data_IF_594156837182
#
_entry.id   IF_594156837182
#
_cell.length_a   1.000
_cell.length_b   1.000
_cell.length_c   1.000
_cell.angle_alpha   90.00
_cell.angle_beta   90.00
_cell.angle_gamma   90.00
#
_symmetry.space_group_name_H-M   'P 1'
#
loop_
_entity.id
_entity.type
_entity.pdbx_description
1 polymer ?
#
# COMPACT_ATOMS: atom_id res chain seq x y z
N UNK A 1 -19.71 -7.28 -68.87
CA UNK A 1 -18.79 -6.60 -67.66
C UNK A 1 -18.80 -5.20 -67.64
N UNK A 2 -20.11 -4.72 -66.90
CA UNK A 2 -20.25 -3.15 -66.07
C UNK A 2 -20.19 -2.76 -64.62
N UNK A 3 -21.05 -3.64 -63.83
CA UNK A 3 -21.01 -3.64 -62.41
C UNK A 3 -19.59 -3.68 -62.07
N UNK A 4 -19.05 -4.15 -62.20
CA UNK A 4 -17.43 -4.48 -61.41
C UNK A 4 -16.87 -3.52 -61.36
N UNK A 5 -16.38 -2.80 -62.47
CA UNK A 5 -15.76 -1.24 -62.21
C UNK A 5 -16.38 -0.30 -61.29
N UNK A 6 -17.65 -0.63 -61.20
CA UNK A 6 -18.54 0.67 -60.12
C UNK A 6 -17.98 0.02 -58.69
N UNK A 7 -18.54 -1.18 -58.56
CA UNK A 7 -17.98 -1.89 -57.42
C UNK A 7 -16.39 -1.53 -56.68
N UNK A 8 -15.43 -1.61 -57.50
CA UNK A 8 -14.17 -1.27 -57.38
C UNK A 8 -14.13 0.04 -57.33
N UNK A 9 -14.32 1.11 -58.02
CA UNK A 9 -14.11 2.32 -57.86
C UNK A 9 -15.13 3.13 -56.52
N UNK A 10 -15.94 2.52 -56.11
CA UNK A 10 -16.81 3.03 -54.61
C UNK A 10 -15.80 2.47 -54.04
N UNK A 11 -15.22 0.96 -53.80
CA UNK A 11 -14.36 0.77 -52.69
C UNK A 11 -13.40 1.51 -52.61
N UNK A 12 -12.27 1.65 -53.60
CA UNK A 12 -11.40 2.95 -53.81
C UNK A 12 -11.42 4.14 -53.02
N UNK A 13 -12.67 4.65 -53.65
CA UNK A 13 -13.39 5.96 -52.91
C UNK A 13 -13.09 5.98 -51.70
N UNK A 14 -13.45 4.58 -50.90
CA UNK A 14 -14.07 4.82 -49.96
C UNK A 14 -12.72 4.59 -48.62
N UNK A 15 -11.98 3.21 -49.10
CA UNK A 15 -10.37 3.60 -48.89
C UNK A 15 -9.28 4.80 -49.06
N UNK A 16 -9.40 5.61 -50.16
CA UNK A 16 -8.92 6.66 -50.01
C UNK A 16 -9.28 7.69 -49.25
N UNK A 17 -11.12 7.97 -48.81
CA UNK A 17 -11.05 8.78 -47.86
C UNK A 17 -11.13 8.53 -46.45
N UNK A 18 -11.09 7.01 -46.01
CA UNK A 18 -10.76 6.92 -44.30
C UNK A 18 -8.69 6.41 -44.50
N UNK A 19 -7.62 7.50 -45.03
CA UNK A 19 -6.90 7.69 -45.09
C UNK A 19 -6.28 8.65 -45.08
N UNK A 20 -7.16 9.85 -44.96
CA UNK A 20 -6.52 11.57 -45.02
C UNK A 20 -6.77 11.65 -43.14
N UNK A 21 -7.11 10.78 -42.31
CA UNK A 21 -7.37 11.54 -40.59
C UNK A 21 -5.83 10.39 -40.22
N UNK A 22 -5.50 11.74 -38.99
CA UNK A 22 -4.40 10.96 -38.16
C UNK A 22 -5.16 11.34 -36.88
N UNK A 23 -5.25 10.01 -35.69
CA UNK A 23 -5.74 10.67 -34.68
C UNK A 23 -4.41 11.16 -33.79
N UNK A 24 -4.59 12.20 -32.78
CA UNK A 24 -3.76 13.09 -32.50
C UNK A 24 -4.25 13.43 -30.90
N UNK A 25 -3.41 12.23 -29.68
CA UNK A 25 -3.58 12.28 -28.77
C UNK A 25 -3.26 13.38 -28.25
N UNK A 26 -4.36 14.33 -27.02
CA UNK A 26 -3.85 15.25 -26.03
C UNK A 26 -3.69 15.01 -25.08
N UNK A 27 -4.56 14.06 -24.21
CA UNK A 27 -4.86 13.95 -23.33
C UNK A 27 -4.87 12.73 -22.60
N UNK A 28 -4.76 11.62 -21.53
CA UNK A 28 -4.76 10.53 -21.08
C UNK A 28 -5.38 10.69 -19.66
N UNK A 29 -6.31 9.92 -18.97
CA UNK A 29 -6.53 9.83 -17.42
C UNK A 29 -6.31 8.21 -17.41
N UNK A 30 -6.51 8.05 -16.10
CA UNK A 30 -6.35 6.57 -15.48
C UNK A 30 -6.30 6.40 -13.97
N UNK A 31 -6.82 5.47 -13.28
CA UNK A 31 -6.62 5.32 -12.13
C UNK A 31 -5.50 4.66 -11.63
N UNK A 32 -5.24 4.46 -10.15
CA UNK A 32 -4.03 4.14 -9.50
C UNK A 32 -4.49 3.88 -8.14
N UNK A 33 -3.65 2.76 -7.54
CA UNK A 33 -4.20 2.83 -6.49
C UNK A 33 -2.94 2.79 -5.22
N UNK A 34 -3.19 3.06 -4.00
CA UNK A 34 -2.29 3.52 -3.24
C UNK A 34 -1.13 2.31 -2.94
N UNK A 35 -0.05 2.90 -2.54
CA UNK A 35 1.23 1.79 -2.77
C UNK A 35 1.13 0.54 -1.69
N UNK A 36 0.97 -0.55 -2.21
CA UNK A 36 0.90 -1.55 -1.64
C UNK A 36 1.11 -1.43 -0.18
N UNK A 37 0.98 -2.20 0.71
CA UNK A 37 0.98 -2.04 2.06
C UNK A 37 1.92 -3.78 2.59
N UNK A 38 3.15 -3.75 3.28
CA UNK A 38 3.57 -4.97 3.53
C UNK A 38 3.79 -4.84 4.87
N UNK A 39 3.50 -5.58 5.90
CA UNK A 39 3.80 -5.71 7.38
C UNK A 39 4.60 -6.71 8.06
N UNK A 40 5.34 -5.83 8.99
CA UNK A 40 6.18 -7.07 9.66
C UNK A 40 5.28 -8.11 10.32
N UNK A 41 6.13 -9.38 11.63
CA UNK A 41 5.25 -10.08 12.37
C UNK A 41 4.49 -9.26 13.46
N UNK A 42 4.83 -8.07 13.55
CA UNK A 42 3.68 -7.38 15.11
C UNK A 42 3.33 -8.17 16.11
N UNK A 43 4.43 -8.88 16.48
CA UNK A 43 4.83 -9.99 17.30
C UNK A 43 6.01 -10.33 17.75
N UNK A 44 6.33 -11.13 19.07
CA UNK A 44 7.38 -11.54 19.10
C UNK A 44 7.35 -13.17 18.88
N UNK A 45 8.24 -13.66 17.76
CA UNK A 45 8.59 -14.93 17.20
C UNK A 45 8.84 -15.65 17.70
N UNK A 46 9.57 -15.56 18.88
CA UNK A 46 10.39 -16.52 19.46
C UNK A 46 11.18 -18.03 18.97
N UNK A 47 11.94 -17.66 17.82
CA UNK A 47 12.12 -18.68 16.74
C UNK A 47 11.27 -19.48 16.24
N UNK A 48 9.83 -18.95 15.70
CA UNK A 48 9.25 -19.71 14.95
C UNK A 48 9.12 -18.96 14.45
N UNK A 49 8.77 -19.71 12.86
CA UNK A 49 8.23 -19.56 11.27
C UNK A 49 6.51 -19.72 11.56
N UNK A 50 6.01 -18.70 11.11
CA UNK A 50 4.57 -18.71 11.26
C UNK A 50 4.00 -17.97 9.73
N UNK A 51 2.89 -18.89 8.88
CA UNK A 51 2.83 -17.81 7.88
C UNK A 51 1.44 -17.31 8.03
N UNK A 52 1.04 -16.21 7.48
CA UNK A 52 -0.01 -15.07 7.35
C UNK A 52 -1.09 -15.42 6.84
N UNK A 53 -2.85 -15.54 6.88
CA UNK A 53 -3.52 -14.46 6.07
C UNK A 53 -3.82 -13.88 6.60
N UNK A 54 -4.22 -12.58 6.05
CA UNK A 54 -4.78 -10.99 6.00
C UNK A 54 -6.40 -11.34 4.82
N UNK A 55 -7.13 -10.54 5.22
CA UNK A 55 -8.49 -9.91 4.52
C UNK A 55 -8.47 -8.23 5.40
N UNK A 56 -8.55 -7.34 4.43
CA UNK A 56 -8.41 -5.83 4.87
C UNK A 56 -9.57 -5.24 3.86
N UNK A 57 -10.40 -4.36 4.26
CA UNK A 57 -11.22 -3.24 3.63
C UNK A 57 -10.73 -1.58 3.53
N UNK A 58 -10.43 -0.71 2.80
CA UNK A 58 -9.74 0.04 2.94
C UNK A 58 -11.11 1.44 2.47
N UNK A 59 -11.38 2.45 3.09
CA UNK A 59 -12.36 3.67 2.65
C UNK A 59 -11.59 4.97 2.90
N UNK A 60 -11.64 5.20 1.86
CA UNK A 60 -10.61 6.82 1.76
C UNK A 60 -11.37 8.05 0.70
N UNK A 61 -10.72 9.09 1.07
CA UNK A 61 -11.37 10.06 0.15
C UNK A 61 -10.82 9.86 -1.53
N UNK A 62 -11.54 10.04 -2.59
CA UNK A 62 -11.60 10.34 -4.14
C UNK A 62 -10.26 11.51 -4.52
N UNK A 63 -9.04 11.06 -5.19
CA UNK A 63 -8.32 12.35 -5.52
C UNK A 63 -7.79 12.24 -6.46
N UNK A 64 -7.57 13.40 -7.48
CA UNK A 64 -7.54 13.55 -8.94
C UNK A 64 -6.04 14.55 -8.83
N UNK A 65 -5.36 13.94 -9.59
CA UNK A 65 -3.55 14.91 -9.78
C UNK A 65 -3.52 14.96 -11.50
N UNK A 66 -3.57 16.25 -11.55
CA UNK A 66 -3.35 16.41 -12.92
C UNK A 66 -1.81 16.96 -13.15
N UNK A 67 -1.61 16.36 -14.17
CA UNK A 67 0.00 16.55 -14.31
C UNK A 67 0.24 16.94 -15.85
N UNK A 68 1.67 18.14 -16.26
CA UNK A 68 1.66 18.29 -17.81
C UNK A 68 2.32 17.35 -18.68
N UNK A 69 2.11 16.70 -20.00
CA UNK A 69 2.48 15.88 -20.49
C UNK A 69 3.06 16.61 -22.34
N UNK A 70 3.75 16.08 -22.74
CA UNK A 70 4.56 16.72 -24.06
C UNK A 70 3.91 15.96 -25.04
N UNK A 71 3.66 16.61 -25.91
CA UNK A 71 3.46 15.45 -27.97
C UNK A 71 4.42 15.95 -28.20
N UNK A 72 5.46 14.17 -28.56
CA UNK A 72 6.79 14.11 -28.99
C UNK A 72 6.84 14.75 -30.49
N UNK A 73 5.23 14.70 -31.29
CA UNK A 73 5.52 14.70 -32.96
C UNK A 73 5.70 17.17 -32.85
N UNK A 74 5.72 17.26 -31.91
CA UNK A 74 5.75 18.67 -32.05
C UNK A 74 7.07 19.43 -32.30
N UNK A 75 8.38 18.63 -31.64
CA UNK A 75 9.57 19.15 -31.99
C UNK A 75 9.99 18.84 -32.81
N UNK A 76 9.82 17.14 -33.59
CA UNK A 76 10.88 16.87 -34.92
C UNK A 76 9.88 17.77 -36.04
N UNK A 77 8.68 18.65 -36.21
CA UNK A 77 8.56 18.93 -37.14
C UNK A 77 8.83 20.54 -37.58
N UNK A 78 8.81 21.15 -35.70
CA UNK A 78 9.36 22.36 -35.86
C UNK A 78 10.98 23.01 -36.20
N UNK A 79 11.55 21.21 -35.62
CA UNK A 79 13.45 21.40 -35.99
C UNK A 79 13.82 21.16 -37.27
N UNK A 80 12.56 20.94 -37.97
CA UNK A 80 13.09 20.21 -39.65
C UNK A 80 12.76 21.54 -40.61
N UNK A 81 12.46 23.00 -40.46
CA UNK A 81 11.91 23.73 -41.07
C UNK A 81 12.76 24.78 -40.65
N UNK A 82 13.81 25.10 -41.40
CA UNK A 82 14.82 26.73 -41.47
C UNK A 82 14.13 27.81 -42.09
N UNK A 83 12.92 27.06 -42.34
CA UNK A 83 11.66 28.38 -42.78
C UNK A 83 11.12 29.37 -41.45
N UNK A 84 10.96 28.63 -40.52
CA UNK A 84 10.23 29.25 -39.26
C UNK A 84 11.09 30.15 -38.75
N UNK A 85 12.30 30.65 -39.05
CA UNK A 85 13.05 31.44 -38.36
C UNK A 85 13.74 32.58 -38.66
N UNK A 86 12.33 33.08 -39.51
CA UNK A 86 12.19 34.16 -40.01
C UNK A 86 10.64 34.81 -39.56
N UNK A 87 9.91 34.69 -38.79
CA UNK A 87 8.97 34.56 -38.25
C UNK A 87 8.66 34.73 -36.86
N UNK A 88 9.55 34.36 -36.00
CA UNK A 88 10.10 34.48 -35.03
C UNK A 88 10.56 35.78 -34.46
N UNK A 89 10.59 36.67 -35.41
CA UNK A 89 11.42 37.80 -34.73
C UNK A 89 9.67 39.05 -35.36
N UNK A 90 8.41 38.37 -35.75
CA UNK A 90 7.30 39.32 -35.43
C UNK A 90 6.09 38.55 -34.68
N UNK A 91 6.16 37.51 -33.84
CA UNK A 91 5.50 37.10 -32.44
C UNK A 91 5.72 37.27 -31.69
N UNK A 92 5.23 38.03 -30.61
CA UNK A 92 5.33 38.45 -29.13
C UNK A 92 5.80 37.27 -28.36
N UNK A 93 6.62 36.64 -27.82
CA UNK A 93 6.96 35.35 -27.42
C UNK A 93 5.96 34.93 -25.88
N UNK A 94 5.35 36.11 -25.23
CA UNK A 94 4.56 36.42 -24.78
C UNK A 94 2.94 36.08 -25.25
N UNK A 95 2.55 35.71 -26.69
CA UNK A 95 1.33 35.61 -27.25
C UNK A 95 1.58 33.62 -27.22
N UNK A 96 2.50 33.52 -27.74
CA UNK A 96 2.89 31.63 -27.62
C UNK A 96 2.54 31.25 -26.15
N UNK A 97 2.27 32.10 -25.39
CA UNK A 97 1.56 31.58 -24.21
C UNK A 97 0.10 31.06 -23.82
N UNK A 98 -0.18 30.94 -25.30
CA UNK A 98 -1.55 29.85 -24.95
C UNK A 98 -0.90 28.28 -25.44
N UNK A 99 -0.52 28.01 -23.91
CA UNK A 99 -1.03 26.50 -23.69
C UNK A 99 -2.29 25.70 -24.29
N UNK A 100 -2.04 25.13 -25.35
CA UNK A 100 -2.52 23.75 -25.57
C UNK A 100 -1.51 22.93 -24.12
N UNK A 101 -2.40 23.51 -22.79
CA UNK A 101 -2.34 22.27 -21.72
C UNK A 101 -2.41 20.65 -22.03
N UNK A 102 -1.40 19.87 -22.66
CA UNK A 102 -1.91 18.44 -22.36
C UNK A 102 -1.43 18.38 -21.23
N UNK A 103 -2.37 17.37 -20.46
CA UNK A 103 -2.03 16.90 -19.17
C UNK A 103 -2.64 15.34 -19.37
N UNK A 104 -1.85 15.19 -18.25
CA UNK A 104 -2.72 13.51 -17.89
C UNK A 104 -3.00 13.65 -16.68
N UNK A 105 -4.05 12.72 -16.77
CA UNK A 105 -4.83 13.17 -15.06
C UNK A 105 -4.33 11.44 -14.34
N UNK A 106 -3.99 11.45 -12.94
CA UNK A 106 -4.10 10.48 -12.36
C UNK A 106 -5.43 10.19 -10.97
N UNK A 107 -5.96 9.35 -11.27
CA UNK A 107 -7.33 9.32 -10.14
C UNK A 107 -6.77 8.25 -8.94
N UNK A 108 -7.30 8.25 -8.03
CA UNK A 108 -6.71 7.44 -6.92
C UNK A 108 -8.22 7.20 -6.32
N UNK A 109 -8.48 5.47 -6.28
CA UNK A 109 -9.67 5.44 -5.95
C UNK A 109 -9.96 5.14 -4.50
N UNK A 110 -11.58 5.40 -4.01
CA UNK A 110 -11.86 5.51 -2.36
C UNK A 110 -11.87 4.29 -1.76
N UNK A 111 -12.10 3.11 -2.28
CA UNK A 111 -12.78 1.88 -1.94
C UNK A 111 -11.92 0.97 -2.58
N UNK A 112 -11.14 0.16 -1.63
CA UNK A 112 -10.54 -1.28 -1.57
C UNK A 112 -10.61 -2.43 -0.92
N UNK A 113 -10.68 -3.53 -1.36
CA UNK A 113 -10.78 -4.84 -0.38
C UNK A 113 -9.13 -5.25 -1.04
N UNK A 114 -8.61 -5.92 0.19
CA UNK A 114 -7.57 -6.69 -0.25
C UNK A 114 -7.58 -8.17 0.40
N UNK A 115 -6.49 -8.91 -0.14
CA UNK A 115 -6.36 -10.50 0.90
C UNK A 115 -4.93 -10.29 0.29
N UNK A 116 -4.68 -11.13 1.63
CA UNK A 116 -3.00 -11.17 1.16
C UNK A 116 -2.50 -12.98 2.27
N UNK A 117 -1.30 -13.33 1.40
CA UNK A 117 -0.84 -15.01 2.15
C UNK A 117 0.17 -14.21 2.59
N UNK A 118 1.06 -14.30 3.17
CA UNK A 118 2.32 -14.34 3.64
C UNK A 118 3.17 -15.30 4.41
N UNK A 119 4.48 -15.94 4.00
CA UNK A 119 5.71 -16.53 5.13
C UNK A 119 6.37 -15.97 5.40
N UNK A 120 6.51 -16.42 6.82
CA UNK A 120 7.39 -15.27 7.61
C UNK A 120 8.42 -16.47 8.44
N UNK A 121 9.52 -16.20 8.03
CA UNK A 121 10.52 -17.61 8.11
C UNK A 121 11.55 -16.70 8.88
N UNK A 122 11.98 -17.19 10.54
CA UNK A 122 12.10 -16.45 11.62
C UNK A 122 13.93 -17.49 11.75
N UNK A 123 15.15 -16.33 11.81
CA UNK A 123 16.34 -16.71 11.98
C UNK A 123 16.62 -16.29 13.63
N UNK A 124 16.05 -15.43 14.18
CA UNK A 124 16.41 -15.08 15.14
C UNK A 124 17.57 -13.74 15.89
N UNK A 125 17.99 -12.64 15.48
CA UNK A 125 16.73 -12.01 15.62
C UNK A 125 16.04 -11.75 13.99
N UNK A 126 16.89 -12.18 12.76
CA UNK A 126 16.46 -11.53 11.76
C UNK A 126 15.57 -12.61 11.09
N UNK A 127 14.57 -12.09 10.23
CA UNK A 127 13.82 -12.76 10.01
C UNK A 127 13.18 -12.68 8.06
N UNK A 128 13.35 -13.60 7.53
CA UNK A 128 13.05 -13.05 6.04
C UNK A 128 11.85 -13.37 5.77
N UNK A 129 10.72 -12.79 4.83
CA UNK A 129 9.15 -12.63 4.44
C UNK A 129 8.99 -12.61 3.17
N UNK A 130 8.22 -13.44 2.72
CA UNK A 130 7.66 -13.14 1.15
C UNK A 130 6.48 -13.34 1.23
N UNK A 131 5.36 -12.58 0.31
CA UNK A 131 4.19 -12.43 0.18
C UNK A 131 3.13 -12.35 -1.24
N UNK A 132 2.32 -12.56 -0.81
CA UNK A 132 1.44 -12.48 -2.23
C UNK A 132 0.33 -11.69 -1.90
N UNK A 133 -0.66 -11.23 -2.97
CA UNK A 133 -1.88 -10.47 -2.05
C UNK A 133 -2.34 -9.92 -3.68
N UNK A 134 -3.51 -10.08 -3.14
CA UNK A 134 -4.78 -9.39 -4.30
C UNK A 134 -5.29 -8.40 -4.00
N UNK A 135 -4.94 -7.45 -4.53
CA UNK A 135 -5.50 -6.24 -5.01
C UNK A 135 -5.45 -5.04 -5.57
N UNK A 136 -6.70 -4.47 -6.09
CA UNK A 136 -7.07 -3.53 -7.72
C UNK A 136 -6.14 -4.61 -8.56
N UNK A 137 -5.89 -5.95 -8.78
CA UNK A 137 -4.89 -6.60 -9.18
C UNK A 137 -4.18 -7.51 -8.21
N UNK A 138 -3.06 -7.57 -8.39
CA UNK A 138 -2.00 -7.95 -7.36
C UNK A 138 -0.69 -7.86 -7.24
N UNK A 139 0.23 -7.90 -6.34
CA UNK A 139 1.48 -7.40 -5.51
C UNK A 139 2.03 -9.40 -5.18
N UNK A 140 3.70 -9.25 -5.24
CA UNK A 140 3.90 -10.17 -4.90
C UNK A 140 5.11 -9.62 -4.11
N UNK A 141 5.75 -9.58 -3.12
CA UNK A 141 7.27 -9.37 -2.23
C UNK A 141 8.00 -9.91 -1.86
N UNK A 142 9.46 -9.56 -1.58
CA UNK A 142 9.98 -10.28 -0.18
C UNK A 142 10.53 -8.89 0.44
N UNK A 143 10.62 -9.39 2.07
CA UNK A 143 11.39 -8.68 2.87
C UNK A 143 11.78 -9.33 3.70
N UNK A 144 13.14 -8.77 3.96
CA UNK A 144 14.25 -9.16 5.02
C UNK A 144 13.98 -7.91 6.18
N UNK A 145 13.91 -8.03 7.62
CA UNK A 145 13.87 -7.42 8.74
C UNK A 145 14.76 -8.19 10.42
N UNK A 146 14.34 -7.30 11.18
CA UNK A 146 14.67 -7.52 12.89
C UNK A 146 13.47 -7.98 13.68
N UNK A 147 13.05 -8.90 14.12
CA UNK A 147 11.99 -8.97 15.12
C UNK A 147 12.87 -9.12 16.68
N UNK A 148 12.67 -8.44 17.24
CA UNK A 148 12.76 -8.67 18.99
C UNK A 148 11.38 -8.33 19.68
N UNK A 149 11.33 -9.02 20.96
CA UNK A 149 10.68 -9.30 21.91
C UNK A 149 9.54 -7.91 21.72
N UNK A 150 9.51 -6.49 21.40
CA UNK A 150 8.47 -5.72 21.69
C UNK A 150 8.61 -4.63 20.28
N UNK A 151 9.48 -5.24 19.69
CA UNK A 151 9.78 -4.29 18.34
C UNK A 151 10.23 -5.03 17.11
N UNK A 152 9.65 -4.88 15.76
CA UNK A 152 10.04 -5.68 14.77
C UNK A 152 10.40 -4.20 13.72
N UNK A 153 11.33 -4.18 12.69
CA UNK A 153 11.84 -3.60 11.07
C UNK A 153 12.20 -4.07 10.53
N UNK A 154 11.65 -4.04 9.20
CA UNK A 154 12.38 -4.39 7.95
C UNK A 154 11.90 -3.41 7.06
N UNK A 155 12.89 -3.65 5.65
CA UNK A 155 12.53 -3.18 4.10
C UNK A 155 12.10 -4.49 3.26
N UNK A 156 11.54 -3.69 2.63
CA UNK A 156 10.73 -4.54 1.10
C UNK A 156 10.89 -4.08 -0.05
N UNK A 157 10.89 -4.91 -1.07
CA UNK A 157 10.61 -5.09 -2.68
C UNK A 157 9.76 -5.78 -3.03
N UNK A 158 9.28 -5.50 -4.25
CA UNK A 158 8.25 -6.38 -4.88
C UNK A 158 7.79 -5.58 -6.19
N UNK A 159 6.64 -6.42 -6.73
CA UNK A 159 6.15 -6.27 -7.94
C UNK A 159 4.43 -5.89 -7.89
N UNK A 160 4.19 -5.43 -8.06
CA UNK A 160 2.47 -4.93 -8.40
C UNK A 160 2.12 -4.85 -9.94
N UNK A 161 1.29 -5.70 -10.17
CA UNK A 161 0.46 -5.82 -11.32
C UNK A 161 -0.84 -5.17 -11.23
N UNK A 162 -1.16 -3.85 -11.42
CA UNK A 162 -2.17 -3.12 -11.01
C UNK A 162 -3.55 -3.16 -11.98
N UNK A 163 -4.48 -3.49 -12.13
CA UNK A 163 -5.47 -3.53 -12.86
C UNK A 163 -6.34 -1.69 -13.63
N UNK A 164 -6.20 -1.13 -14.55
CA UNK A 164 -6.70 0.00 -14.71
C UNK A 164 -7.21 0.20 -15.87
N UNK A 165 -8.60 1.11 -16.46
CA UNK A 165 -8.99 1.48 -17.56
C UNK A 165 -8.00 2.89 -17.77
N UNK A 166 -7.09 2.92 -19.18
CA UNK A 166 -7.05 4.39 -19.67
C UNK A 166 -7.68 4.81 -20.62
N UNK A 167 -8.16 5.94 -20.11
CA UNK A 167 -9.16 6.99 -21.38
C UNK A 167 -8.23 7.64 -22.04
N UNK A 168 -7.90 7.85 -23.30
CA UNK A 168 -7.60 8.83 -24.08
C UNK A 168 -8.36 9.33 -24.32
N UNK A 169 -7.69 11.14 -24.26
CA UNK A 169 -8.53 11.81 -25.27
C UNK A 169 -8.01 12.41 -26.34
N UNK A 170 -8.18 12.59 -27.29
CA UNK A 170 -7.58 13.62 -28.62
C UNK A 170 -8.06 13.83 -29.75
N UNK A 171 -8.00 14.11 -31.20
CA UNK A 171 -8.98 15.00 -32.12
C UNK A 171 -8.13 13.83 -33.29
N UNK A 172 -9.42 14.25 -34.06
CA UNK A 172 -8.85 13.67 -35.87
C UNK A 172 -8.07 14.81 -36.53
N UNK A 173 -7.13 14.95 -36.47
CA UNK A 173 -6.40 15.96 -37.35
C UNK A 173 -6.37 15.24 -39.13
N UNK A 174 -6.23 16.15 -39.93
CA UNK A 174 -5.21 15.99 -41.45
C UNK A 174 -4.14 15.39 -41.60
N UNK A 175 -3.88 14.54 -42.64
CA UNK A 175 -2.36 14.47 -42.53
C UNK A 175 -1.46 15.15 -42.80
N UNK A 176 -1.59 16.15 -43.05
CA UNK A 176 -0.85 17.49 -43.10
C UNK A 176 -0.69 18.04 -42.17
N UNK A 177 -1.53 17.99 -41.33
CA UNK A 177 -1.27 18.71 -40.10
C UNK A 177 -2.61 18.84 -39.28
N UNK A 178 -2.40 19.26 -37.92
CA UNK A 178 -3.68 19.41 -37.16
C UNK A 178 -4.41 21.01 -37.30
N UNK A 179 -5.08 21.33 -37.90
CA UNK A 179 -5.72 23.04 -38.17
C UNK A 179 -6.87 23.20 -37.19
N UNK A 180 -7.39 24.32 -36.52
CA UNK A 180 -8.05 25.29 -35.25
C UNK A 180 -9.58 24.64 -35.58
N UNK A 181 -9.47 24.24 -36.87
CA UNK A 181 -10.99 23.22 -36.67
C UNK A 181 -10.77 21.55 -36.70
N UNK A 182 -10.01 21.14 -36.83
CA UNK A 182 -9.91 19.72 -36.59
C UNK A 182 -10.05 19.59 -35.02
N UNK A 183 -9.71 20.46 -34.11
CA UNK A 183 -9.59 20.37 -32.69
C UNK A 183 -11.57 20.11 -32.02
N UNK A 184 -12.23 20.51 -32.68
CA UNK A 184 -14.09 20.04 -32.78
C UNK A 184 -14.18 18.39 -32.65
N UNK A 185 -13.52 17.89 -33.95
CA UNK A 185 -13.42 16.76 -33.94
C UNK A 185 -12.83 15.61 -33.28
N UNK A 186 -12.94 15.88 -31.73
CA UNK A 186 -12.75 15.30 -30.53
C UNK A 186 -13.09 13.67 -30.32
N UNK A 187 -12.36 12.80 -30.05
CA UNK A 187 -12.65 11.41 -30.08
C UNK A 187 -11.99 11.43 -28.29
N UNK A 188 -12.64 10.56 -27.78
CA UNK A 188 -12.56 9.16 -26.19
C UNK A 188 -12.26 7.81 -26.54
N UNK A 189 -11.19 7.31 -26.03
CA UNK A 189 -11.16 5.73 -26.32
C UNK A 189 -10.56 5.35 -24.98
N UNK A 190 -10.94 4.30 -24.55
CA UNK A 190 -10.79 3.32 -23.44
C UNK A 190 -10.13 2.10 -23.71
N UNK A 191 -8.84 1.48 -22.60
CA UNK A 191 -8.26 0.48 -23.02
C UNK A 191 -8.47 0.19 -21.47
N UNK A 192 -8.22 -1.65 -21.80
CA UNK A 192 -8.45 -2.09 -20.56
C UNK A 192 -6.52 -2.97 -19.96
N UNK A 193 -5.68 -1.90 -19.45
CA UNK A 193 -4.44 -2.01 -19.19
C UNK A 193 -4.33 -3.01 -17.85
N UNK A 194 -2.65 -3.91 -17.68
CA UNK A 194 -1.98 -3.99 -16.82
C UNK A 194 -0.65 -3.62 -16.73
N UNK A 195 -0.35 -2.73 -15.74
CA UNK A 195 0.21 -1.86 -15.11
C UNK A 195 1.23 -2.59 -14.20
N UNK A 196 2.56 -2.65 -14.73
CA UNK A 196 3.44 -3.87 -13.75
C UNK A 196 4.24 -3.23 -13.16
N UNK A 197 4.83 -3.04 -12.21
CA UNK A 197 5.59 -1.80 -10.90
C UNK A 197 6.25 -2.31 -10.26
N UNK A 198 7.39 -1.83 -10.16
CA UNK A 198 8.28 -1.87 -8.80
C UNK A 198 8.06 -1.20 -8.04
N UNK A 199 7.57 -1.78 -6.92
CA UNK A 199 7.37 -1.18 -5.61
C UNK A 199 8.36 -1.44 -4.50
N UNK A 200 8.39 -0.56 -3.43
CA UNK A 200 9.82 -0.82 -2.60
C UNK A 200 9.40 0.31 -0.99
N UNK A 201 9.88 -0.19 0.21
CA UNK A 201 9.52 0.62 1.12
C UNK A 201 9.59 0.09 2.57
N UNK A 202 9.82 0.52 3.94
CA UNK A 202 10.43 0.16 4.90
C UNK A 202 8.79 -0.11 5.26
N UNK A 203 8.93 -1.15 6.82
CA UNK A 203 8.51 -0.32 7.83
C UNK A 203 9.18 -0.44 9.62
N UNK A 204 8.02 -0.69 10.30
CA UNK A 204 8.19 -0.67 11.93
C UNK A 204 7.12 -0.78 12.82
N UNK A 205 7.14 -1.85 13.24
CA UNK A 205 6.07 -2.61 14.66
C UNK A 205 6.94 -2.57 15.85
N UNK A 206 5.73 -1.92 16.57
CA UNK A 206 5.90 -1.97 18.10
C UNK A 206 4.65 -3.03 18.80
N UNK A 207 5.53 -3.53 19.56
CA UNK A 207 3.80 -4.84 20.11
C UNK A 207 4.17 -5.04 21.35
N UNK A 208 3.39 -4.92 22.20
CA UNK A 208 3.41 -5.23 24.05
C UNK A 208 2.24 -5.82 24.32
N UNK A 209 2.56 -7.16 24.92
CA UNK A 209 1.11 -7.88 25.13
C UNK A 209 0.80 -8.59 24.32
N UNK A 210 -0.81 -7.90 23.99
CA UNK A 210 -1.46 -8.43 23.35
C UNK A 210 -1.85 -7.24 21.69
N UNK A 211 -1.59 -5.76 22.18
CA UNK A 211 -1.38 -4.89 21.37
C UNK A 211 -0.38 -4.89 20.33
N UNK A 212 -0.48 -4.35 19.46
CA UNK A 212 -0.03 -3.85 18.09
C UNK A 212 0.45 -2.50 17.66
N UNK A 213 1.73 -2.07 17.42
CA UNK A 213 1.17 -0.26 16.41
C UNK A 213 2.37 -0.41 15.31
N UNK A 214 1.60 -0.42 14.08
CA UNK A 214 2.66 -0.63 12.86
C UNK A 214 2.53 0.43 11.88
N UNK A 215 3.47 1.21 11.66
CA UNK A 215 3.88 2.08 10.12
C UNK A 215 4.62 1.73 9.36
N UNK A 216 3.76 1.51 7.93
CA UNK A 216 4.23 1.20 7.01
C UNK A 216 4.65 2.17 6.33
N UNK A 217 5.38 2.69 5.17
CA UNK A 217 6.03 3.76 4.12
C UNK A 217 6.16 2.91 3.00
N UNK A 218 5.64 2.81 1.89
CA UNK A 218 5.43 2.02 0.30
C UNK A 218 5.47 2.57 -0.95
N UNK A 219 6.19 2.91 -1.54
CA UNK A 219 5.96 3.93 -2.46
C UNK A 219 6.42 2.87 -4.28
N UNK A 220 5.94 3.66 -5.35
CA UNK A 220 5.81 2.95 -6.56
C UNK A 220 5.87 4.63 -7.46
N UNK A 221 6.17 3.99 -8.33
CA UNK A 221 5.42 4.69 -9.71
C UNK A 221 4.76 4.57 -10.78
N UNK A 222 3.90 4.80 -11.36
CA UNK A 222 2.68 3.94 -12.10
C UNK A 222 3.48 3.62 -13.71
N UNK A 223 3.46 2.59 -14.27
CA UNK A 223 4.25 2.08 -15.51
C UNK A 223 3.72 2.33 -16.97
N UNK A 224 2.64 3.72 -17.14
CA UNK A 224 2.00 3.40 -18.54
C UNK A 224 2.86 4.26 -19.14
N UNK A 225 2.96 4.13 -20.35
CA UNK A 225 3.89 4.73 -21.73
C UNK A 225 2.59 4.85 -22.43
N UNK A 226 2.10 5.63 -23.24
CA UNK A 226 1.52 6.48 -24.16
C UNK A 226 2.24 6.72 -25.91
N UNK A 227 1.86 6.54 -26.73
CA UNK A 227 2.50 6.73 -27.73
C UNK A 227 2.91 8.02 -28.28
N UNK A 228 3.34 8.75 -28.68
CA UNK A 228 3.93 9.86 -29.06
C UNK A 228 3.67 10.96 -28.04
N UNK A 229 3.82 10.59 -26.31
CA UNK A 229 3.56 11.68 -25.18
C UNK A 229 4.63 11.14 -24.68
N UNK A 230 5.23 12.64 -24.11
CA UNK A 230 6.46 12.55 -23.09
C UNK A 230 6.59 13.10 -22.00
N UNK A 231 6.50 12.56 -20.76
CA UNK A 231 5.71 12.98 -19.40
C UNK A 231 6.83 12.45 -18.41
N UNK A 232 7.39 13.34 -17.07
CA UNK A 232 7.28 12.57 -16.02
C UNK A 232 6.45 12.22 -14.88
N UNK A 233 6.00 10.75 -15.06
CA UNK A 233 5.09 10.38 -13.91
C UNK A 233 5.22 10.36 -12.62
N UNK A 234 4.56 11.18 -11.70
CA UNK A 234 4.82 11.30 -10.11
C UNK A 234 4.98 9.50 -9.78
N UNK A 235 5.63 9.95 -8.46
CA UNK A 235 5.55 8.55 -7.45
C UNK A 235 3.98 8.57 -6.43
N UNK A 236 3.63 7.51 -6.41
CA UNK A 236 2.91 7.50 -5.28
C UNK A 236 2.98 6.62 -4.01
N UNK A 237 3.07 7.79 -2.88
CA UNK A 237 4.12 6.84 -1.85
C UNK A 237 2.92 7.18 -0.74
N UNK A 238 2.60 6.15 -0.14
CA UNK A 238 1.63 5.99 0.90
C UNK A 238 2.31 5.19 2.32
N UNK A 239 1.83 5.53 3.33
CA UNK A 239 2.16 5.64 4.69
C UNK A 239 0.43 4.60 5.53
N UNK A 240 1.18 3.68 6.13
CA UNK A 240 0.26 2.96 7.04
C UNK A 240 0.36 2.73 8.47
N UNK A 241 -0.89 3.83 9.19
CA UNK A 241 -0.39 3.56 10.36
C UNK A 241 -1.56 2.79 10.88
N UNK A 242 -1.42 1.49 11.70
CA UNK A 242 -2.29 0.37 12.24
C UNK A 242 -1.94 0.75 13.73
N UNK A 243 -3.12 0.09 14.34
CA UNK A 243 -3.37 -0.21 15.47
C UNK A 243 -4.14 -1.50 15.54
N UNK A 244 -2.99 -2.65 16.31
CA UNK A 244 -3.78 -4.05 16.64
C UNK A 244 -3.81 -4.44 18.08
N UNK A 245 -4.93 -5.79 17.89
CA UNK A 245 -5.07 -6.37 18.93
C UNK A 245 -5.30 -8.29 18.58
N UNK A 246 -4.32 -8.59 19.13
CA UNK A 246 -4.32 -10.39 19.44
C UNK A 246 -5.42 -10.57 20.26
N UNK A 247 -6.45 -11.20 19.58
CA UNK A 247 -7.52 -12.38 19.95
C UNK A 247 -7.02 -13.45 20.40
N UNK A 248 -6.23 -13.98 20.03
CA UNK A 248 -5.69 -15.52 20.42
C UNK A 248 -4.33 -15.07 19.60
N UNK A 249 -3.55 -16.43 20.14
CA UNK A 249 -2.49 -16.56 19.37
C UNK A 249 -2.20 -16.55 17.66
N UNK A 250 -3.57 -16.65 16.92
CA UNK A 250 -3.61 -17.30 15.17
C UNK A 250 -4.87 -15.41 15.22
N UNK A 251 -5.16 -15.50 15.78
CA UNK A 251 -6.12 -13.87 15.72
C UNK A 251 -5.83 -12.85 15.71
N UNK A 252 -5.83 -11.88 14.82
CA UNK A 252 -5.87 -10.01 14.86
C UNK A 252 -6.54 -9.95 14.33
N UNK A 253 -6.74 -8.67 14.92
CA UNK A 253 -7.38 -7.29 14.40
C UNK A 253 -7.12 -5.78 14.03
N UNK A 254 -6.78 -5.11 13.16
CA UNK A 254 -5.84 -3.87 12.84
C UNK A 254 -6.79 -3.19 12.31
N UNK A 255 -7.18 -1.83 13.26
CA UNK A 255 -7.54 -0.37 12.29
C UNK A 255 -6.24 0.56 12.60
N UNK A 256 -6.71 1.04 11.35
CA UNK A 256 -5.46 1.93 11.11
C UNK A 256 -6.38 3.42 9.78
N UNK A 257 -5.48 4.42 9.59
CA UNK A 257 -5.01 5.43 8.29
C UNK A 257 -4.18 5.17 7.51
N UNK A 258 -4.77 5.40 6.26
CA UNK A 258 -3.79 5.08 5.20
C UNK A 258 -3.79 6.73 4.72
N UNK A 259 -2.48 7.51 4.46
CA UNK A 259 -2.26 8.34 3.82
C UNK A 259 -1.09 8.55 2.63
N UNK A 260 -1.89 8.77 1.07
CA UNK A 260 -1.08 8.67 0.43
C UNK A 260 -0.69 10.01 -0.21
N UNK A 261 0.52 10.45 -0.66
CA UNK A 261 0.81 11.87 -1.18
C UNK A 261 1.36 11.39 -2.90
N UNK A 262 0.83 12.49 -4.29
CA UNK A 262 1.76 12.38 -5.21
C UNK A 262 1.82 13.11 -5.66
N UNK A 263 3.27 13.61 -6.04
CA UNK A 263 3.58 14.52 -6.54
C UNK A 263 3.86 15.45 -5.21
N UNK A 264 3.14 16.57 -5.02
CA UNK A 264 2.78 17.66 -3.89
C UNK A 264 2.34 17.46 -2.97
N UNK A 265 2.93 17.88 -1.66
CA UNK A 265 2.26 17.42 -0.49
C UNK A 265 0.81 18.31 -0.05
N UNK A 266 0.87 18.84 -0.73
CA UNK A 266 -0.25 20.07 -0.91
C UNK A 266 -1.89 19.87 -0.09
N UNK A 267 -2.39 18.32 -0.46
CA UNK A 267 -3.48 17.48 -0.78
C UNK A 267 -2.86 16.00 -0.37
N UNK A 268 -3.19 15.46 0.70
CA UNK A 268 -3.33 13.98 1.28
C UNK A 268 -4.41 13.57 0.82
N UNK A 269 -4.41 11.98 -0.05
CA UNK A 269 -5.47 11.52 -0.23
C UNK A 269 -5.55 10.42 1.63
N UNK A 270 -6.63 10.67 2.10
CA UNK A 270 -6.40 9.82 3.37
C UNK A 270 -7.71 8.84 3.43
N UNK A 271 -7.59 7.74 4.20
CA UNK A 271 -8.63 6.88 4.54
C UNK A 271 -8.16 6.31 5.76
N UNK A 272 -9.46 5.12 6.02
CA UNK A 272 -9.29 4.51 6.80
C UNK A 272 -9.01 2.71 6.71
N UNK A 273 -8.09 2.12 7.37
CA UNK A 273 -7.80 0.51 6.92
C UNK A 273 -8.87 -0.76 7.90
N UNK A 274 -9.56 -1.32 8.23
CA UNK A 274 -9.28 -1.96 8.68
C UNK A 274 -9.25 -3.60 8.32
N UNK A 275 -8.56 -4.36 8.98
CA UNK A 275 -8.05 -5.61 8.74
C UNK A 275 -7.86 -6.52 9.62
N UNK A 276 -8.19 -8.04 9.18
CA UNK A 276 -8.24 -9.36 10.05
C UNK A 276 -6.98 -10.10 9.40
N UNK A 277 -6.21 -10.42 10.61
CA UNK A 277 -5.31 -11.49 10.32
C UNK A 277 -5.49 -13.02 10.88
N UNK A 278 -4.91 -13.92 10.30
CA UNK A 278 -4.89 -15.16 11.02
C UNK A 278 -3.38 -15.71 10.64
N UNK A 279 -2.68 -16.14 11.74
CA UNK A 279 -1.44 -16.37 11.82
C UNK A 279 -1.69 -18.28 12.11
N UNK A 280 -0.90 -19.00 11.13
CA UNK A 280 -0.69 -19.95 11.21
C UNK A 280 1.03 -20.46 11.50
N UNK A 281 1.22 -20.38 13.18
CA UNK A 281 2.67 -20.73 13.80
C UNK A 281 3.11 -22.48 13.44
N UNK A 282 4.54 -22.56 13.09
CA UNK A 282 4.84 -23.90 12.97
C UNK A 282 5.51 -24.76 14.40
N UNK A 283 4.28 -25.57 14.88
CA UNK A 283 4.44 -26.13 16.25
C UNK A 283 5.97 -26.89 16.35
N UNK A 284 6.89 -26.80 15.84
CA UNK A 284 8.41 -27.40 15.90
C UNK A 284 9.21 -27.59 17.22
N UNK A 285 8.85 -26.26 17.86
CA UNK A 285 9.21 -26.33 19.56
C UNK A 285 8.73 -27.25 20.55
N UNK A 286 7.15 -26.97 20.43
CA UNK A 286 6.53 -26.99 21.84
C UNK A 286 6.16 -28.63 21.17
N UNK A 287 5.77 -29.34 20.24
CA UNK A 287 6.17 -31.14 19.84
C UNK A 287 7.35 -31.68 20.45
N UNK A 288 8.27 -31.09 19.96
CA UNK A 288 9.87 -31.69 20.69
C UNK A 288 9.84 -31.73 22.07
N UNK A 289 9.01 -30.45 22.90
CA UNK A 289 9.19 -30.78 24.21
C UNK A 289 8.21 -31.76 24.68
N UNK A 290 7.26 -31.75 24.34
CA UNK A 290 6.44 -32.74 24.55
C UNK A 290 6.81 -34.37 24.20
N UNK A 291 7.27 -34.75 22.93
CA UNK A 291 7.78 -35.76 22.96
C UNK A 291 8.62 -36.68 24.30
N UNK A 292 10.00 -35.50 23.84
CA UNK A 292 10.96 -35.65 25.00
C UNK A 292 10.45 -36.07 26.47
N UNK A 293 9.73 -35.12 26.91
CA UNK A 293 8.72 -35.48 28.34
C UNK A 293 7.95 -36.42 28.14
N UNK A 294 7.56 -36.95 27.34
CA UNK A 294 6.49 -38.41 26.94
C UNK A 294 7.79 -39.69 27.28
N UNK A 295 8.91 -39.83 26.26
CA UNK A 295 9.62 -40.58 26.38
C UNK A 295 10.76 -41.02 27.75
N UNK A 296 10.71 -39.60 28.08
CA UNK A 296 11.72 -40.16 29.30
C UNK A 296 10.18 -39.82 30.27
N UNK A 297 8.97 -39.93 30.48
CA UNK A 297 8.45 -40.31 31.19
C UNK A 297 7.86 -41.82 31.61
N UNK A 298 8.19 -42.51 30.22
CA UNK A 298 7.53 -44.25 30.06
C UNK A 298 8.96 -45.35 30.89
N UNK A 299 9.83 -44.56 31.21
CA UNK A 299 11.26 -45.52 32.03
C UNK A 299 11.16 -45.19 34.06
N UNK A 300 10.35 -45.56 34.07
CA UNK A 300 10.54 -45.79 35.76
C UNK A 300 9.48 -47.05 36.37
N UNK A 301 10.74 -48.05 36.57
CA UNK A 301 10.19 -49.48 37.32
C UNK A 301 9.06 -49.14 38.15
N UNK A 302 8.00 -50.06 38.83
CA UNK A 302 7.05 -49.69 39.46
C UNK A 302 7.87 -50.26 41.25
N UNK A 303 8.17 -49.72 41.87
CA UNK A 303 8.26 -50.17 43.28
C UNK A 303 6.91 -50.03 43.72
N UNK A 304 7.11 -50.82 44.79
CA UNK A 304 5.79 -51.68 45.45
C UNK A 304 5.44 -50.90 46.42
N UNK A 305 3.88 -50.39 46.62
CA UNK A 305 3.69 -49.44 47.98
C UNK A 305 3.35 -50.23 49.31
N UNK A 306 4.01 -49.20 50.25
CA UNK A 306 3.91 -49.91 52.10
C UNK A 306 2.82 -49.24 52.81
N UNK A 307 2.31 -49.88 53.32
CA UNK A 307 1.27 -50.35 53.83
C UNK A 307 0.57 -49.06 54.80
N UNK A 308 -0.22 -48.71 55.14
CA UNK A 308 -0.58 -47.26 56.04
C UNK A 308 -0.59 -47.94 57.27
N UNK A 309 -0.11 -47.16 58.05
CA UNK A 309 -0.14 -47.35 59.59
C UNK A 309 -0.94 -46.05 60.40
N UNK A 310 -1.87 -46.37 61.19
CA UNK A 310 -2.57 -44.70 61.86
C UNK A 310 -2.22 -44.54 63.29
N UNK A 311 -1.58 -43.60 63.77
CA UNK A 311 -1.80 -42.96 65.27
C UNK A 311 -1.34 -41.43 64.76
N UNK A 312 -1.62 -40.57 65.70
CA UNK A 312 -2.41 -40.59 66.73
C UNK A 312 -2.74 -38.96 66.88
N UNK A 313 -3.77 -38.48 67.02
CA UNK A 313 -4.09 -36.99 67.29
C UNK A 313 -3.75 -36.44 68.74
N UNK A 314 -3.07 -35.39 68.77
CA UNK A 314 -2.89 -34.70 70.34
C UNK A 314 -2.97 -33.24 70.43
N UNK A 315 -3.52 -32.64 71.14
CA UNK A 315 -4.10 -31.24 71.10
C UNK A 315 -3.42 -30.48 71.58
N UNK A 316 -3.92 -29.12 71.23
CA UNK A 316 -2.87 -27.59 71.90
C UNK A 316 -3.82 -27.27 73.22
N UNK A 317 -2.39 -26.61 74.01
CA UNK A 317 -3.34 -25.56 74.53
C UNK A 317 -2.81 -24.27 73.58
N UNK A 318 -3.28 -23.20 73.69
CA UNK A 318 -4.33 -22.06 74.20
C UNK A 318 -3.89 -20.79 74.67
N UNK A 319 -3.87 -19.16 74.70
CA UNK A 319 -4.04 -18.26 76.02
C UNK A 319 -2.44 -17.76 74.83
N UNK A 320 -2.03 -16.22 74.82
CA UNK A 320 -3.27 -15.22 75.50
C UNK A 320 -3.07 -14.40 74.72
N UNK A 321 -4.13 -13.16 75.09
CA UNK A 321 -3.97 -11.84 74.39
C UNK A 321 -3.08 -10.57 74.80
N UNK A 322 -2.68 -9.55 74.28
CA UNK A 322 -3.42 -8.03 74.10
C UNK A 322 -2.48 -7.27 73.28
N UNK A 323 -2.91 -6.28 72.64
CA UNK A 323 -3.58 -5.55 72.45
C UNK A 323 -3.38 -4.33 73.35
N UNK A 324 -2.83 -3.46 72.34
CA UNK A 324 -2.58 -1.27 72.47
C UNK A 324 -1.61 -1.26 71.59
N UNK A 325 -2.27 0.04 70.46
CA UNK A 325 -1.87 1.32 70.91
C UNK A 325 -1.12 2.18 70.85
N UNK A 326 -0.21 3.19 70.42
CA UNK A 326 -0.98 4.24 69.77
C UNK A 326 0.20 4.37 69.07
N UNK A 327 0.87 5.42 67.98
CA UNK A 327 -0.11 6.77 67.94
C UNK A 327 0.71 7.83 66.27
N UNK A 328 0.21 8.02 65.23
CA UNK A 328 -0.68 8.81 65.25
C UNK A 328 -0.08 10.37 64.89
N UNK A 329 -0.60 11.19 63.82
CA UNK A 329 -0.35 12.10 62.81
C UNK A 329 1.08 12.33 62.04
N UNK A 330 0.79 13.59 61.01
CA UNK A 330 -0.52 14.35 59.99
C UNK A 330 0.42 14.96 59.22
N UNK A 331 -1.02 15.85 58.12
CA UNK A 331 -0.42 16.99 57.49
C UNK A 331 0.92 17.53 57.17
N UNK A 332 0.85 17.41 56.01
CA UNK A 332 0.77 18.69 54.98
C UNK A 332 0.23 18.78 53.57
N UNK A 333 -0.77 19.24 52.79
CA UNK A 333 -1.18 20.03 51.89
C UNK A 333 -1.89 21.21 52.23
N UNK A 334 -1.73 22.43 51.21
CA UNK A 334 -1.48 22.14 49.82
C UNK A 334 -0.62 23.60 49.28
N UNK A 335 -0.39 23.36 47.54
CA UNK A 335 -1.24 24.74 47.28
C UNK A 335 -1.24 24.77 45.73
N UNK A 336 -2.23 25.41 45.64
CA UNK A 336 -2.52 26.05 44.14
C UNK A 336 -1.87 27.11 43.36
N UNK A 337 -1.68 27.37 42.25
CA UNK A 337 -1.26 28.17 41.81
C UNK A 337 -1.66 28.47 40.28
N UNK A 338 -3.28 28.61 40.05
CA UNK A 338 -3.22 29.44 38.48
C UNK A 338 -3.03 30.96 38.24
N UNK A 339 -2.79 31.31 37.40
CA UNK A 339 -2.73 32.82 36.60
C UNK A 339 -3.02 33.22 35.22
N UNK A 340 -3.40 33.78 35.13
CA UNK A 340 -4.13 33.91 33.60
C UNK A 340 -3.48 35.19 32.91
N UNK A 341 -3.60 35.15 31.52
CA UNK A 341 -3.72 36.07 30.39
C UNK A 341 -2.76 36.98 29.53
N UNK A 342 -3.69 37.15 28.78
CA UNK A 342 -2.95 38.43 27.42
C UNK A 342 -1.95 37.80 26.27
N UNK A 343 -2.51 37.96 25.09
CA UNK A 343 -1.96 38.63 23.96
C UNK A 343 -0.73 39.01 23.73
N UNK A 344 -0.49 38.94 21.74
CA UNK A 344 -0.34 39.29 20.99
C UNK A 344 -1.18 38.83 19.76
#
# INVERSE_FOLDING_TARGET
MKGFFGILAIATTSLVLSACSVAHLSNFQFGASPSPEVNGPGKDLDGVSMARVSASFTAADEDEVTFPVRSRALDETLLGTNTIANLTERVNPDSVKRTNSNNAILEIDGYHISASLEFIINFNPIFFQVGIAAYDGFYYYVAIGANHKYYDWGVFLGEFNQFTTVDFFGYWCGVDGCSEDDMDDSFVASDFVVLGDVFFGAYVGAHVWRLSLNNTVSMYRPGIDVERMDYDMPYVISNYTSLGIHLSDEWSIRGGTVISFIRNFRKPHMGFRFSIDFNIAEQSSKMKKKRASAENGALQPAETPPVKVAEEQTAAPAETETATESEDSDVDEPAEAQTEESAE
#
